data_IF_975731078685
#
_entry.id   IF_975731078685
#
_cell.length_a   1.000
_cell.length_b   1.000
_cell.length_c   1.000
_cell.angle_alpha   90.00
_cell.angle_beta   90.00
_cell.angle_gamma   90.00
#
_symmetry.space_group_name_H-M   'P 1'
#
loop_
_entity.id
_entity.type
_entity.pdbx_description
1 polymer ?
#
# COMPACT_ATOMS: atom_id res chain seq x y z
N UNK A 1 27.48 -32.51 7.89
CA UNK A 1 26.24 -31.50 8.41
C UNK A 1 26.46 -30.22 7.68
N UNK A 2 26.02 -30.28 5.94
CA UNK A 2 25.91 -29.24 4.94
C UNK A 2 25.29 -29.13 4.22
N UNK A 3 23.92 -28.84 4.15
CA UNK A 3 22.65 -29.11 3.74
C UNK A 3 21.52 -28.72 4.74
N UNK A 4 22.02 -27.73 5.33
CA UNK A 4 20.43 -26.80 5.63
C UNK A 4 20.24 -25.25 5.44
N UNK A 5 21.16 -24.74 5.31
CA UNK A 5 21.55 -23.37 4.93
C UNK A 5 20.35 -22.91 3.37
N UNK A 6 20.05 -23.38 2.52
CA UNK A 6 19.16 -22.85 1.75
C UNK A 6 17.77 -22.63 1.52
N UNK A 7 17.26 -23.59 2.83
CA UNK A 7 16.11 -23.26 3.04
C UNK A 7 15.00 -21.78 3.98
N UNK A 8 15.84 -21.40 4.36
CA UNK A 8 16.00 -20.24 5.00
C UNK A 8 16.11 -18.94 4.58
N UNK A 9 16.20 -18.89 2.96
CA UNK A 9 16.48 -17.85 2.13
C UNK A 9 15.28 -17.93 1.47
N UNK A 10 14.36 -18.54 1.44
CA UNK A 10 13.18 -18.78 0.22
C UNK A 10 11.67 -18.45 0.64
N UNK A 11 11.62 -18.35 2.26
CA UNK A 11 10.56 -17.91 2.92
C UNK A 11 10.60 -16.05 3.13
N UNK A 12 11.34 -15.25 2.12
CA UNK A 12 11.63 -13.76 2.08
C UNK A 12 11.57 -13.70 1.28
N UNK A 13 11.82 -14.28 0.09
CA UNK A 13 11.53 -13.63 -1.66
C UNK A 13 10.33 -13.49 -1.89
N UNK A 14 9.54 -11.80 -1.56
CA UNK A 14 8.19 -11.69 -2.03
C UNK A 14 8.95 -11.36 -3.57
N UNK A 15 8.54 -12.37 -4.27
CA UNK A 15 9.02 -12.05 -5.71
C UNK A 15 7.70 -10.98 -6.13
N UNK A 16 8.79 -9.70 -6.23
CA UNK A 16 7.97 -8.84 -6.62
C UNK A 16 7.88 -8.27 -7.86
N UNK A 17 7.59 -9.48 -9.03
CA UNK A 17 7.25 -9.27 -10.46
C UNK A 17 6.29 -8.60 -10.70
N UNK A 18 5.33 -8.15 -10.07
CA UNK A 18 4.08 -8.06 -10.28
C UNK A 18 3.76 -6.53 -9.48
N UNK A 19 3.37 -5.60 -9.75
CA UNK A 19 2.65 -4.50 -9.01
C UNK A 19 1.43 -4.90 -8.33
N UNK A 20 1.47 -4.73 -6.78
CA UNK A 20 0.74 -5.04 -5.78
C UNK A 20 -0.34 -3.88 -5.58
N UNK A 21 -1.39 -4.64 -5.15
CA UNK A 21 -2.57 -3.51 -5.24
C UNK A 21 -3.14 -3.68 -3.83
N UNK A 22 -3.31 -2.43 -2.59
CA UNK A 22 -3.49 -1.96 -1.71
C UNK A 22 -5.01 -0.93 -1.28
N UNK A 23 -5.29 -1.45 -0.19
CA UNK A 23 -6.64 -0.94 -0.02
C UNK A 23 -6.28 0.00 1.31
N UNK A 24 -6.72 1.48 1.10
CA UNK A 24 -7.22 2.42 2.84
C UNK A 24 -8.46 2.89 2.57
N UNK A 25 -8.49 2.31 4.02
CA UNK A 25 -10.16 2.84 4.53
C UNK A 25 -9.99 3.62 5.36
N UNK A 26 -10.76 4.42 6.24
CA UNK A 26 -11.09 5.21 7.87
C UNK A 26 -11.60 4.29 8.39
N UNK A 27 -10.92 3.04 8.66
CA UNK A 27 -11.35 1.90 9.54
C UNK A 27 -10.58 1.96 11.05
N UNK A 28 -11.37 1.47 12.02
CA UNK A 28 -10.73 1.37 13.64
C UNK A 28 -9.55 1.19 13.33
N UNK A 29 -9.27 0.02 12.60
CA UNK A 29 -7.67 -1.18 13.08
C UNK A 29 -6.79 -1.27 11.57
N UNK A 30 -6.22 -1.12 11.85
CA UNK A 30 -4.97 -1.51 10.35
C UNK A 30 -4.33 -2.61 10.03
N UNK A 31 -5.37 -3.12 8.76
CA UNK A 31 -4.51 -4.34 8.18
C UNK A 31 -3.85 -4.62 7.76
N UNK A 32 -3.44 -5.23 7.04
CA UNK A 32 -3.10 -5.60 5.67
C UNK A 32 -2.76 -5.17 4.68
N UNK A 33 -3.57 -4.37 4.28
CA UNK A 33 -3.78 -3.63 3.17
C UNK A 33 -4.72 -4.34 1.79
N UNK A 34 -5.19 -5.77 1.89
CA UNK A 34 -5.89 -6.52 1.18
C UNK A 34 -7.20 -5.78 1.35
N UNK A 35 -8.10 -6.05 0.49
CA UNK A 35 -9.53 -5.42 0.23
C UNK A 35 -10.42 -5.84 1.29
N UNK A 36 -10.04 -7.09 2.11
CA UNK A 36 -11.42 -7.46 3.21
C UNK A 36 -10.58 -6.70 4.19
N UNK A 37 -9.30 -6.40 4.40
CA UNK A 37 -8.40 -5.73 5.78
C UNK A 37 -7.30 -4.38 5.20
N UNK A 38 -8.01 -3.11 4.83
CA UNK A 38 -7.27 -2.02 4.20
C UNK A 38 -6.39 -1.76 5.43
N UNK A 39 -5.53 -1.29 4.97
CA UNK A 39 -5.03 -0.01 5.80
C UNK A 39 -5.58 1.16 6.29
N UNK A 40 -5.48 1.62 7.54
CA UNK A 40 -5.94 2.91 8.19
C UNK A 40 -5.41 4.04 7.98
N UNK A 41 -4.07 4.10 7.02
CA UNK A 41 -4.19 5.46 7.21
C UNK A 41 -2.92 5.57 6.04
N UNK A 42 -2.84 6.44 5.16
CA UNK A 42 -1.65 7.09 4.38
C UNK A 42 -0.38 6.48 4.61
N UNK A 43 0.66 6.61 5.74
CA UNK A 43 2.05 6.31 6.06
C UNK A 43 1.87 4.48 5.99
N UNK A 44 1.02 3.55 6.67
CA UNK A 44 1.00 2.32 6.24
C UNK A 44 1.05 1.57 4.59
N UNK A 45 0.35 2.36 4.12
CA UNK A 45 -0.14 2.08 2.58
C UNK A 45 1.07 2.21 1.89
N UNK A 46 1.48 3.67 1.86
CA UNK A 46 2.48 4.05 1.32
C UNK A 46 4.10 3.75 1.69
N UNK A 47 4.63 2.65 3.21
CA UNK A 47 5.33 2.36 3.73
C UNK A 47 5.24 0.75 2.92
N UNK A 48 4.13 -0.12 2.32
CA UNK A 48 3.63 -1.04 1.93
C UNK A 48 4.19 -0.79 0.13
N UNK A 49 4.02 -0.17 -0.69
CA UNK A 49 3.75 0.63 -1.94
C UNK A 49 5.41 0.47 -2.44
N UNK A 50 5.57 -0.20 -2.90
CA UNK A 50 6.77 0.20 -3.82
C UNK A 50 7.00 -0.05 -5.68
N UNK A 51 7.43 0.67 -6.21
CA UNK A 51 7.72 1.17 -7.28
C UNK A 51 6.51 0.27 -8.58
N UNK A 52 5.68 0.76 -8.85
CA UNK A 52 4.68 -0.11 -9.64
C UNK A 52 3.39 -0.10 -8.76
N UNK A 53 3.38 -0.26 -7.67
CA UNK A 53 1.87 -0.52 -7.09
C UNK A 53 0.94 0.38 -6.99
N UNK A 54 0.11 0.03 -6.81
CA UNK A 54 -1.19 1.14 -6.85
C UNK A 54 -2.17 0.93 -5.30
N UNK A 55 -2.35 2.24 -4.74
CA UNK A 55 -3.11 2.49 -3.40
C UNK A 55 -4.12 2.66 -3.81
N UNK A 56 -5.48 1.80 -3.85
CA UNK A 56 -6.69 2.64 -4.26
C UNK A 56 -7.35 3.25 -2.75
N UNK A 57 -7.84 4.42 -2.82
CA UNK A 57 -8.24 5.16 -1.54
C UNK A 57 -9.84 4.64 -1.45
N UNK A 58 -10.30 4.38 -0.30
CA UNK A 58 -12.19 4.21 -0.56
C UNK A 58 -12.96 4.95 -0.17
N UNK A 59 -14.27 5.04 -0.24
CA UNK A 59 -14.87 6.78 -0.21
C UNK A 59 -15.32 6.83 1.28
N UNK A 60 -14.35 7.60 1.30
CA UNK A 60 -14.62 7.45 3.31
C UNK A 60 -14.15 9.30 3.07
N UNK A 61 -14.02 9.88 4.60
CA UNK A 61 -13.73 11.29 4.81
C UNK A 61 -12.31 10.72 5.58
N UNK A 62 -11.16 11.61 5.31
CA UNK A 62 -9.80 11.05 6.22
C UNK A 62 -9.28 12.59 6.65
N UNK A 63 -9.29 12.78 8.31
CA UNK A 63 -8.54 13.69 8.89
C UNK A 63 -6.96 13.40 8.83
N UNK A 64 -6.29 14.45 7.96
CA UNK A 64 -5.10 14.08 7.64
C UNK A 64 -4.38 15.16 8.59
N UNK A 65 -3.56 14.49 9.45
CA UNK A 65 -2.44 14.87 10.84
C UNK A 65 -1.55 15.60 9.76
N UNK A 66 -1.02 15.02 8.61
CA UNK A 66 0.57 15.42 8.16
C UNK A 66 0.40 15.03 6.60
N UNK A 67 1.24 15.04 6.25
CA UNK A 67 1.78 15.48 4.17
C UNK A 67 1.48 14.03 4.14
N UNK A 68 1.00 13.70 3.06
CA UNK A 68 0.73 12.40 2.10
C UNK A 68 1.77 12.46 1.56
N UNK A 69 3.31 11.22 1.73
CA UNK A 69 4.63 11.50 1.17
C UNK A 69 4.62 9.78 0.78
N UNK A 70 5.51 9.44 -0.71
CA UNK A 70 6.16 8.09 -0.27
C UNK A 70 7.38 7.98 0.29
N UNK A 71 7.39 6.81 1.08
CA UNK A 71 8.86 6.64 1.51
C UNK A 71 10.20 5.83 0.11
N UNK A 72 9.72 5.87 -0.89
CA UNK A 72 10.40 5.21 -1.98
C UNK A 72 10.32 6.32 -3.11
N UNK A 73 11.22 5.98 -4.02
CA UNK A 73 10.65 7.21 -5.55
C UNK A 73 10.17 5.95 -6.63
N UNK A 74 9.44 6.22 -7.41
CA UNK A 74 9.45 5.34 -9.02
C UNK A 74 9.84 5.64 -9.76
N UNK A 75 9.71 5.35 -10.67
CA UNK A 75 10.35 5.79 -12.09
C UNK A 75 9.61 5.75 -12.85
N UNK A 76 9.69 6.40 -14.39
CA UNK A 76 8.88 6.76 -15.53
C UNK A 76 7.94 5.70 -15.99
N UNK A 77 8.19 4.15 -15.73
CA UNK A 77 7.44 2.51 -15.73
C UNK A 77 6.85 2.34 -15.15
N UNK A 78 7.50 2.31 -13.62
CA UNK A 78 7.07 1.94 -12.31
C UNK A 78 6.82 3.17 -11.57
N UNK A 79 5.79 3.81 -11.45
CA UNK A 79 5.02 4.83 -10.24
C UNK A 79 4.48 4.37 -9.26
N UNK A 80 4.79 4.45 -8.05
CA UNK A 80 3.40 4.64 -7.38
C UNK A 80 2.54 5.07 -7.83
N UNK A 81 1.74 5.04 -7.53
CA UNK A 81 0.16 5.65 -7.82
C UNK A 81 -0.89 5.39 -6.32
N UNK A 82 -1.39 6.26 -5.99
CA UNK A 82 -2.65 6.87 -5.66
C UNK A 82 -3.88 7.06 -6.29
N UNK A 83 -5.17 6.04 -5.97
CA UNK A 83 -6.26 6.64 -6.78
C UNK A 83 -7.41 6.47 -6.04
N UNK A 84 -8.64 7.15 -6.00
CA UNK A 84 -9.72 6.76 -5.75
C UNK A 84 -10.56 5.81 -6.10
N UNK A 85 -10.55 4.79 -4.93
CA UNK A 85 -11.30 3.44 -5.49
C UNK A 85 -12.82 3.49 -6.54
N UNK A 86 -13.79 4.05 -5.85
CA UNK A 86 -15.08 4.63 -6.90
C UNK A 86 -14.35 6.12 -7.56
N UNK A 87 -14.67 6.49 -8.84
CA UNK A 87 -14.60 7.90 -9.49
C UNK A 87 -15.72 8.59 -9.09
N UNK A 88 -16.55 7.97 -8.89
CA UNK A 88 -18.00 8.39 -8.55
C UNK A 88 -18.83 8.56 -7.14
N UNK A 89 -17.57 8.46 -6.41
CA UNK A 89 -17.67 8.49 -4.79
C UNK A 89 -16.12 9.10 -4.24
N UNK A 90 -15.93 10.24 -4.72
CA UNK A 90 -14.27 10.05 -4.17
C UNK A 90 -13.88 10.30 -3.02
N UNK A 91 -12.44 9.83 -2.45
CA UNK A 91 -12.33 9.68 -1.32
C UNK A 91 -12.15 11.47 -0.40
N UNK A 92 -13.16 12.16 0.62
CA UNK A 92 -12.52 13.72 1.04
C UNK A 92 -11.87 13.62 1.95
N UNK A 93 -10.68 14.46 1.62
CA UNK A 93 -9.28 14.99 2.52
C UNK A 93 -9.51 15.89 3.49
N UNK A 94 -9.46 16.01 4.39
CA UNK A 94 -10.16 17.01 5.54
C UNK A 94 -8.56 17.82 6.08
N UNK A 95 -7.97 18.89 6.75
CA UNK A 95 -7.54 19.17 7.48
C UNK A 95 -8.12 20.42 8.53
#
# INVERSE_FOLDING_TARGET
>A
MKSILLLLFFFCLKSYLFADVYYLDNVPTNGDGSFSNPFNNFDSALNAAYPGDTVFVMPSTYNLSASINTVRDGNSNQRITIKAFNPNNEPILTR
#
